data_IF_011712015337
#
_entry.id   IF_011712015337
#
_cell.length_a   1.000
_cell.length_b   1.000
_cell.length_c   1.000
_cell.angle_alpha   90.00
_cell.angle_beta   90.00
_cell.angle_gamma   90.00
#
_symmetry.space_group_name_H-M   'P 1'
#
loop_
_entity.id
_entity.type
_entity.pdbx_description
1 polymer ?
#
# COMPACT_ATOMS: atom_id res chain seq x y z
N UNK A 1 -43.36 38.45 2.55
CA UNK A 1 -42.13 38.16 2.29
C UNK A 1 -41.61 36.91 3.01
N UNK A 2 -42.22 35.80 2.99
CA UNK A 2 -42.24 34.75 4.41
C UNK A 2 -41.77 32.97 4.09
N UNK A 3 -42.22 33.51 1.98
CA UNK A 3 -41.83 32.57 1.40
C UNK A 3 -40.58 32.05 0.72
N UNK A 4 -39.68 33.18 1.10
CA UNK A 4 -38.46 32.99 -0.26
C UNK A 4 -37.14 32.37 0.75
N UNK A 5 -37.36 32.13 2.13
CA UNK A 5 -36.18 31.78 3.19
C UNK A 5 -36.54 30.10 3.35
N UNK A 6 -37.36 29.32 3.27
CA UNK A 6 -37.65 28.54 3.15
C UNK A 6 -37.01 27.24 1.97
N UNK A 7 -36.90 28.01 0.54
CA UNK A 7 -36.31 27.31 -0.82
C UNK A 7 -35.05 27.28 -0.19
N UNK A 8 -34.18 28.35 0.32
CA UNK A 8 -32.53 28.35 0.71
C UNK A 8 -32.12 27.51 1.66
N UNK A 9 -32.72 27.15 2.85
CA UNK A 9 -32.71 26.24 3.78
C UNK A 9 -32.63 24.90 3.44
N UNK A 10 -33.63 24.11 2.23
CA UNK A 10 -33.85 23.14 1.85
C UNK A 10 -32.30 22.61 0.64
N UNK A 11 -32.11 23.65 0.06
CA UNK A 11 -30.85 23.50 -0.78
C UNK A 11 -29.46 23.26 -0.10
N UNK A 12 -29.60 23.61 0.98
CA UNK A 12 -28.51 24.12 1.81
C UNK A 12 -28.45 22.51 2.48
N UNK A 13 -29.16 21.90 2.71
CA UNK A 13 -29.47 20.50 3.72
C UNK A 13 -29.50 19.40 2.68
N UNK A 14 -29.30 19.35 1.37
CA UNK A 14 -29.15 18.36 0.26
C UNK A 14 -27.20 18.17 0.22
N UNK A 15 -27.13 19.30 0.26
CA UNK A 15 -25.62 19.43 -0.36
C UNK A 15 -24.68 18.89 0.71
N UNK A 16 -25.06 18.51 2.02
CA UNK A 16 -24.64 17.96 3.29
C UNK A 16 -24.63 16.67 3.01
N UNK A 17 -25.46 15.96 2.49
CA UNK A 17 -25.73 14.26 2.22
C UNK A 17 -24.75 14.00 0.88
N UNK A 18 -24.06 14.42 0.28
CA UNK A 18 -22.96 14.38 -0.59
C UNK A 18 -21.57 14.06 0.31
N UNK A 19 -21.55 13.95 1.55
CA UNK A 19 -20.51 13.61 2.43
C UNK A 19 -20.36 11.87 2.63
N UNK A 20 -19.73 11.93 2.75
CA UNK A 20 -18.83 10.39 2.53
C UNK A 20 -19.75 9.58 1.60
N UNK A 21 -19.23 9.24 0.14
CA UNK A 21 -18.86 7.96 -0.52
C UNK A 21 -17.16 7.32 0.07
N UNK A 22 -17.74 7.07 1.30
CA UNK A 22 -16.43 5.87 1.57
C UNK A 22 -16.67 4.55 0.32
N UNK A 23 -16.18 5.29 -0.79
CA UNK A 23 -15.38 4.17 -1.49
C UNK A 23 -14.10 3.24 -0.93
N UNK A 24 -14.85 2.89 0.34
CA UNK A 24 -14.18 1.26 0.76
C UNK A 24 -14.70 0.37 -0.07
N UNK A 25 -14.17 -0.02 -1.55
CA UNK A 25 -14.04 -1.16 -2.33
C UNK A 25 -12.52 -1.08 -2.91
N UNK A 26 -11.79 -1.36 -1.76
CA UNK A 26 -10.56 -1.97 -1.87
C UNK A 26 -10.50 -3.41 -1.18
N UNK A 27 -11.33 -4.05 -2.33
CA UNK A 27 -11.22 -5.64 -1.89
C UNK A 27 -9.57 -6.09 -1.01
N UNK A 28 -9.84 -6.48 -0.20
CA UNK A 28 -9.24 -7.39 0.70
C UNK A 28 -7.95 -7.73 -0.06
N UNK A 29 -6.86 -7.62 0.43
CA UNK A 29 -5.22 -7.48 -0.33
C UNK A 29 -5.76 -9.41 -0.01
N UNK A 30 -4.94 -10.51 -0.67
CA UNK A 30 -4.98 -11.79 -0.41
C UNK A 30 -3.67 -11.56 0.38
N UNK A 31 -3.88 -11.59 1.51
CA UNK A 31 -2.68 -11.53 2.46
C UNK A 31 -1.91 -12.68 2.44
N UNK A 32 -0.58 -12.19 1.73
CA UNK A 32 0.00 -13.73 2.15
C UNK A 32 0.64 -13.35 3.24
N UNK A 33 -0.24 -14.02 4.42
CA UNK A 33 0.15 -14.17 5.92
C UNK A 33 1.29 -15.38 5.96
N UNK A 34 2.71 -15.22 6.10
CA UNK A 34 3.39 -15.69 6.46
C UNK A 34 3.17 -16.27 8.03
N UNK A 35 2.87 -17.27 8.28
CA UNK A 35 2.65 -17.64 9.87
C UNK A 35 4.26 -18.27 10.22
N UNK A 36 4.90 -17.11 11.37
CA UNK A 36 6.59 -17.43 11.30
C UNK A 36 6.45 -18.42 12.73
N UNK A 37 5.13 -18.32 13.55
CA UNK A 37 5.05 -19.47 14.37
C UNK A 37 5.69 -20.94 14.27
N UNK A 38 5.57 -21.29 13.44
CA UNK A 38 5.75 -23.02 12.53
C UNK A 38 7.94 -22.81 12.19
N UNK A 39 8.35 -22.14 12.33
CA UNK A 39 9.79 -22.14 11.98
C UNK A 39 11.05 -22.19 12.45
N UNK A 40 10.94 -22.74 13.61
CA UNK A 40 11.87 -22.78 14.78
C UNK A 40 13.32 -23.16 14.10
N UNK A 41 14.20 -22.55 12.79
CA UNK A 41 15.76 -22.50 12.53
C UNK A 41 15.65 -21.66 11.02
N UNK A 42 14.42 -20.56 10.76
CA UNK A 42 15.25 -19.39 9.36
C UNK A 42 14.95 -18.68 10.27
N UNK A 43 16.34 -17.79 10.05
CA UNK A 43 16.04 -16.10 10.53
C UNK A 43 15.94 -15.42 9.28
N UNK A 44 15.25 -16.35 7.97
CA UNK A 44 14.98 -15.55 6.83
C UNK A 44 13.23 -15.88 6.62
N UNK A 45 12.69 -15.32 5.99
CA UNK A 45 11.14 -15.64 5.20
C UNK A 45 10.99 -15.01 3.81
N UNK A 46 10.18 -15.67 3.14
CA UNK A 46 9.90 -15.13 1.89
C UNK A 46 8.71 -15.04 1.85
N UNK A 47 8.03 -14.17 1.20
CA UNK A 47 6.70 -14.02 0.98
C UNK A 47 6.65 -13.12 -0.56
N UNK A 48 4.96 -13.79 -1.12
CA UNK A 48 4.39 -12.96 -2.27
C UNK A 48 3.40 -12.18 -1.57
N UNK A 49 3.01 -10.71 -2.21
CA UNK A 49 1.79 -10.27 -1.84
C UNK A 49 1.48 -9.92 -3.94
N UNK A 50 0.08 -10.77 -3.95
CA UNK A 50 -0.71 -10.25 -5.32
C UNK A 50 -1.43 -9.45 -5.59
N UNK A 51 -0.74 -8.39 -6.49
CA UNK A 51 -1.62 -7.23 -7.18
C UNK A 51 -2.84 -7.30 -8.10
N UNK A 52 -4.32 -7.19 -7.39
CA UNK A 52 -5.20 -7.66 -8.39
C UNK A 52 -5.90 -6.64 -8.09
N UNK A 53 -6.38 -5.36 -8.56
CA UNK A 53 -7.11 -4.46 -8.40
C UNK A 53 -7.52 -3.11 -8.96
N UNK A 54 -8.58 -2.89 -9.30
CA UNK A 54 -8.86 -1.38 -9.73
C UNK A 54 -8.52 0.07 -9.10
N UNK A 55 -7.55 1.05 -9.40
CA UNK A 55 -7.22 1.79 -9.11
C UNK A 55 -7.49 3.06 -9.81
N UNK A 56 -7.72 4.38 -8.67
CA UNK A 56 -8.17 5.50 -9.57
C UNK A 56 -7.22 6.69 -10.21
N UNK A 57 -7.25 6.64 -11.64
CA UNK A 57 -6.63 7.68 -11.86
C UNK A 57 -6.51 8.86 -11.03
N UNK A 58 -5.32 9.33 -10.50
CA UNK A 58 -5.09 10.72 -9.62
C UNK A 58 -5.04 11.77 -10.48
N UNK A 59 -5.53 11.79 -12.16
CA UNK A 59 -5.16 12.95 -13.08
C UNK A 59 -6.71 13.17 -13.75
N UNK A 60 -7.36 12.08 -13.77
CA UNK A 60 -8.73 12.16 -14.72
C UNK A 60 -9.77 11.38 -13.44
N UNK A 61 -11.04 12.30 -13.14
CA UNK A 61 -11.90 11.94 -12.80
C UNK A 61 -12.96 11.16 -13.67
N UNK A 62 -12.65 9.47 -12.67
CA UNK A 62 -13.43 8.73 -12.88
C UNK A 62 -13.08 7.48 -14.09
N UNK A 63 -11.83 7.77 -14.14
CA UNK A 63 -11.05 6.75 -14.78
C UNK A 63 -10.29 6.12 -13.98
N UNK A 64 -10.08 5.09 -14.31
CA UNK A 64 -9.22 3.76 -13.47
C UNK A 64 -8.27 3.05 -14.69
N UNK A 65 -7.53 2.78 -13.62
CA UNK A 65 -5.98 1.24 -13.80
C UNK A 65 -6.72 0.20 -13.11
N UNK A 66 -6.61 -1.05 -14.15
CA UNK A 66 -6.02 -2.73 -13.44
C UNK A 66 -4.78 -2.46 -13.43
N UNK A 67 -4.34 -2.48 -12.11
CA UNK A 67 -3.16 -3.29 -11.36
C UNK A 67 -3.30 -4.89 -11.76
N UNK A 68 -1.93 -5.12 -12.09
CA UNK A 68 -2.44 -6.66 -11.67
C UNK A 68 -0.52 -6.78 -11.70
N UNK A 69 0.05 -7.64 -11.08
CA UNK A 69 1.49 -7.87 -10.67
C UNK A 69 1.32 -8.77 -9.26
N UNK A 70 2.88 -8.60 -8.67
CA UNK A 70 3.11 -9.15 -7.81
C UNK A 70 3.98 -8.42 -6.62
N UNK A 71 4.25 -7.94 -5.18
CA UNK A 71 5.23 -7.57 -4.62
C UNK A 71 6.44 -8.95 -3.96
N UNK A 72 6.84 -9.01 -4.15
CA UNK A 72 8.09 -10.28 -3.72
C UNK A 72 8.69 -9.41 -2.58
N UNK A 73 8.80 -10.73 -1.21
CA UNK A 73 9.54 -9.51 0.06
C UNK A 73 10.59 -11.00 0.62
N UNK A 74 11.85 -10.58 0.98
CA UNK A 74 12.24 -11.07 2.04
C UNK A 74 12.79 -10.50 3.25
N UNK A 75 12.39 -11.09 4.06
CA UNK A 75 12.44 -10.81 5.71
C UNK A 75 13.47 -11.04 6.26
N UNK A 76 14.42 -10.51 6.86
CA UNK A 76 15.91 -11.17 7.54
C UNK A 76 15.94 -10.63 8.90
N UNK A 77 15.75 -11.74 9.51
CA UNK A 77 16.22 -11.11 11.28
C UNK A 77 17.38 -10.99 11.29
N UNK A 78 18.35 -9.98 12.11
CA UNK A 78 19.33 -10.07 12.44
C UNK A 78 19.61 -9.54 13.72
N UNK A 79 20.28 -10.03 14.24
CA UNK A 79 20.58 -9.85 16.19
C UNK A 79 20.83 -8.81 16.24
N UNK A 80 20.06 -8.39 16.71
CA UNK A 80 20.45 -6.87 18.24
C UNK A 80 21.76 -7.28 18.78
N UNK A 81 22.68 -7.11 18.76
CA UNK A 81 23.80 -7.74 19.51
C UNK A 81 23.67 -6.89 21.08
N UNK A 82 22.67 -6.14 21.73
CA UNK A 82 22.48 -6.15 23.16
C UNK A 82 21.97 -7.48 23.63
N UNK A 83 21.07 -7.86 22.62
CA UNK A 83 20.04 -9.04 23.03
C UNK A 83 21.14 -10.04 24.08
N UNK A 84 22.20 -10.50 23.32
CA UNK A 84 23.67 -11.60 23.59
C UNK A 84 23.51 -10.97 25.63
N UNK A 85 23.90 -9.38 25.43
CA UNK A 85 24.07 -9.51 26.61
C UNK A 85 23.32 -8.71 27.89
N UNK A 86 22.11 -8.86 27.68
CA UNK A 86 20.99 -8.74 28.35
C UNK A 86 20.03 -9.05 28.00
N UNK A 87 19.45 -10.75 28.29
CA UNK A 87 18.23 -11.39 27.81
C UNK A 87 17.15 -10.88 28.41
N UNK A 88 17.00 -10.13 29.78
CA UNK A 88 16.06 -9.43 30.57
C UNK A 88 15.51 -8.21 29.94
N UNK A 89 16.19 -8.29 28.69
CA UNK A 89 15.25 -7.12 27.81
C UNK A 89 15.04 -6.78 26.49
N UNK A 90 14.30 -8.58 26.66
CA UNK A 90 13.10 -9.27 25.36
C UNK A 90 12.29 -8.42 25.43
N UNK A 91 11.84 -7.48 25.91
CA UNK A 91 10.80 -6.48 25.32
C UNK A 91 10.92 -5.85 24.11
N UNK A 92 12.40 -5.26 24.16
CA UNK A 92 12.93 -4.35 23.16
C UNK A 92 12.03 -4.18 21.30
N UNK A 93 11.61 -5.49 20.87
CA UNK A 93 11.29 -5.12 19.51
C UNK A 93 12.54 -5.89 18.86
N UNK A 94 12.64 -5.98 17.49
CA UNK A 94 13.40 -6.56 17.24
C UNK A 94 13.72 -6.03 14.88
N UNK A 95 15.20 -5.32 15.48
CA UNK A 95 15.91 -5.48 13.62
C UNK A 95 15.07 -6.40 12.66
N UNK A 96 14.51 -5.64 12.04
CA UNK A 96 14.50 -6.30 10.49
C UNK A 96 14.72 -5.87 9.49
N UNK A 97 15.44 -6.80 8.31
CA UNK A 97 15.46 -6.61 6.92
C UNK A 97 14.55 -6.95 5.93
N UNK A 98 14.36 -5.82 5.03
CA UNK A 98 13.03 -5.98 4.50
C UNK A 98 13.43 -5.88 2.69
N UNK A 99 14.32 -7.07 2.14
CA UNK A 99 14.47 -6.84 0.64
C UNK A 99 12.90 -6.75 -0.31
N UNK A 100 12.60 -5.57 -0.65
CA UNK A 100 11.20 -5.44 -1.33
C UNK A 100 11.19 -5.23 -2.89
N UNK A 101 10.62 -6.02 -3.40
CA UNK A 101 10.45 -6.28 -4.84
C UNK A 101 9.08 -6.03 -5.80
N UNK A 102 9.08 -4.92 -6.82
CA UNK A 102 7.17 -5.42 -7.13
C UNK A 102 7.47 -4.95 -8.81
N UNK A 103 6.84 -5.95 -9.32
CA UNK A 103 6.50 -6.57 -10.61
C UNK A 103 5.33 -6.52 -11.24
N UNK A 104 4.80 -5.01 -11.55
CA UNK A 104 3.37 -4.94 -11.66
C UNK A 104 2.94 -3.95 -13.12
N UNK A 105 1.93 -4.33 -13.71
CA UNK A 105 1.80 -3.53 -14.80
C UNK A 105 0.21 -2.87 -14.52
N UNK A 106 -0.05 -1.50 -15.10
CA UNK A 106 -1.34 -0.89 -14.84
C UNK A 106 -1.77 -1.02 -16.47
N UNK A 107 -3.48 -1.35 -16.74
CA UNK A 107 -3.77 -1.35 -17.76
C UNK A 107 -5.06 -0.04 -17.79
N UNK A 108 -5.35 0.42 -18.67
CA UNK A 108 -6.21 1.73 -18.27
C UNK A 108 -7.29 1.47 -18.81
N UNK A 109 -8.60 1.60 -18.30
CA UNK A 109 -9.26 1.21 -18.94
C UNK A 109 -10.85 2.50 -19.07
N UNK A 110 -11.35 2.47 -19.62
CA UNK A 110 -12.49 3.18 -19.94
C UNK A 110 -11.81 4.78 -20.75
N UNK A 111 -10.56 4.88 -21.44
CA UNK A 111 -10.17 5.34 -22.08
C UNK A 111 -10.14 5.05 -23.94
N UNK A 112 -10.38 6.34 -24.22
CA UNK A 112 -10.66 5.60 -26.11
C UNK A 112 -9.00 4.98 -26.45
N UNK A 113 -9.24 4.21 -27.70
CA UNK A 113 -8.03 3.37 -27.98
C UNK A 113 -6.43 3.77 -28.43
N UNK A 114 -6.60 5.23 -28.25
CA UNK A 114 -5.18 5.92 -28.45
C UNK A 114 -4.44 5.81 -27.02
N UNK A 115 -4.91 5.57 -25.58
CA UNK A 115 -4.58 5.55 -24.62
C UNK A 115 -4.18 4.06 -23.87
N UNK A 116 -4.73 2.85 -24.30
CA UNK A 116 -4.52 1.52 -24.25
C UNK A 116 -3.36 0.55 -23.94
N UNK A 117 -1.95 1.68 -23.26
CA UNK A 117 -0.46 1.40 -23.15
C UNK A 117 -0.62 0.22 -21.36
N UNK A 118 -0.09 -0.71 -21.97
CA UNK A 118 0.14 -1.42 -20.42
C UNK A 118 1.45 -0.65 -19.99
N UNK A 119 1.24 0.09 -18.51
CA UNK A 119 1.94 0.81 -17.69
C UNK A 119 2.96 -0.16 -17.22
N UNK A 120 4.24 0.15 -16.88
CA UNK A 120 5.11 -0.94 -16.07
C UNK A 120 5.61 -0.11 -14.82
N UNK A 121 5.55 -0.88 -13.71
CA UNK A 121 6.32 -0.56 -12.53
C UNK A 121 7.09 -2.10 -12.03
N UNK A 122 8.44 -1.41 -12.07
CA UNK A 122 9.63 -2.57 -11.87
C UNK A 122 10.69 -1.83 -10.70
N UNK A 123 10.70 -2.21 -9.49
CA UNK A 123 11.53 -1.66 -8.91
C UNK A 123 11.52 -2.10 -7.05
N UNK A 124 12.90 -2.26 -6.70
CA UNK A 124 13.35 -2.83 -5.88
C UNK A 124 13.70 -2.12 -4.35
N UNK A 125 13.93 -2.45 -3.41
CA UNK A 125 14.17 -1.61 -2.10
C UNK A 125 14.63 -3.01 -0.86
N UNK A 126 15.58 -1.98 -0.30
CA UNK A 126 15.98 -2.57 0.99
C UNK A 126 16.33 -1.76 2.17
N UNK A 127 15.20 -2.43 2.46
CA UNK A 127 14.81 -1.30 3.75
C UNK A 127 14.93 -1.75 4.78
N UNK A 128 15.63 -0.86 6.10
CA UNK A 128 15.33 -1.33 7.77
C UNK A 128 14.62 -0.44 8.17
N UNK A 129 13.65 -2.09 9.03
CA UNK A 129 12.67 -1.42 10.16
C UNK A 129 13.00 -2.29 11.35
N UNK A 130 12.31 -1.40 12.52
CA UNK A 130 12.06 -1.78 13.82
C UNK A 130 10.98 -2.66 14.15
N UNK A 131 10.73 -3.45 14.20
CA UNK A 131 9.43 -3.96 14.77
C UNK A 131 9.27 -3.85 16.29
N UNK A 132 8.74 -2.94 16.93
CA UNK A 132 8.73 -3.46 18.54
C UNK A 132 7.65 -4.56 18.54
N UNK A 133 8.13 -5.53 19.63
CA UNK A 133 7.49 -7.09 20.51
C UNK A 133 5.60 -6.75 20.60
N UNK A 134 4.72 -5.79 20.66
CA UNK A 134 3.51 -5.11 20.44
C UNK A 134 2.79 -4.49 19.47
N UNK A 135 3.42 -4.57 18.14
CA UNK A 135 3.23 -2.93 17.89
C UNK A 135 3.48 -3.66 16.40
N UNK A 136 2.94 -2.92 15.27
CA UNK A 136 2.56 -2.68 14.27
C UNK A 136 3.55 -1.67 13.87
N UNK A 137 4.19 -1.62 12.59
CA UNK A 137 5.26 -0.37 12.21
C UNK A 137 4.75 -0.31 10.69
N UNK A 138 4.87 1.27 10.32
CA UNK A 138 4.48 1.40 8.91
C UNK A 138 5.23 1.51 8.22
N UNK A 139 4.99 1.01 7.05
CA UNK A 139 6.46 1.11 5.78
C UNK A 139 6.14 1.77 4.92
N UNK A 140 6.03 2.68 3.84
CA UNK A 140 5.58 2.83 2.81
C UNK A 140 6.25 3.09 1.69
N UNK A 141 6.15 2.90 0.29
CA UNK A 141 7.02 2.62 -0.55
C UNK A 141 6.29 3.23 -1.49
N UNK A 142 7.44 4.20 -2.67
CA UNK A 142 6.56 4.78 -3.70
C UNK A 142 7.45 4.08 -4.98
N UNK A 143 6.63 3.59 -5.89
CA UNK A 143 7.36 2.94 -7.24
C UNK A 143 6.82 4.05 -8.05
N UNK A 144 8.14 3.80 -9.01
CA UNK A 144 7.61 4.85 -10.30
C UNK A 144 7.33 4.01 -11.66
N UNK A 145 5.84 4.92 -11.82
CA UNK A 145 5.37 4.01 -13.37
C UNK A 145 6.29 4.44 -14.91
N UNK A 146 6.96 3.11 -15.18
CA UNK A 146 7.71 3.54 -16.34
C UNK A 146 7.21 4.04 -17.49
N UNK A 147 7.53 4.86 -18.05
CA UNK A 147 6.98 5.78 -19.38
C UNK A 147 5.77 6.71 -19.24
N UNK A 148 6.04 7.30 -17.95
CA UNK A 148 5.35 8.17 -17.59
C UNK A 148 5.94 9.49 -16.94
N UNK A 149 5.74 10.59 -17.73
CA UNK A 149 6.45 12.42 -17.91
C UNK A 149 5.70 12.94 -16.43
N UNK A 150 4.76 12.80 -15.88
CA UNK A 150 4.19 13.80 -14.93
C UNK A 150 4.61 12.89 -13.34
N UNK A 151 5.56 11.94 -13.44
CA UNK A 151 6.28 11.06 -12.39
C UNK A 151 4.72 10.83 -11.46
N UNK A 152 3.97 9.67 -12.39
CA UNK A 152 3.11 8.92 -11.41
C UNK A 152 3.65 7.89 -10.79
N UNK A 153 2.97 7.80 -9.53
CA UNK A 153 4.35 6.85 -8.39
C UNK A 153 2.66 5.44 -8.32
N UNK A 154 2.63 4.53 -8.08
CA UNK A 154 2.56 3.88 -7.17
C UNK A 154 3.03 3.42 -6.09
N UNK A 155 1.79 3.88 -4.78
CA UNK A 155 2.45 4.16 -3.35
C UNK A 155 1.73 3.23 -2.80
N UNK A 156 2.36 2.02 -2.21
CA UNK A 156 2.07 0.89 -1.15
C UNK A 156 2.69 1.03 0.32
N UNK A 157 1.49 1.47 1.15
CA UNK A 157 1.21 0.87 2.45
C UNK A 157 1.59 0.19 3.63
N UNK A 158 2.50 -0.65 3.99
CA UNK A 158 2.72 -1.83 4.09
C UNK A 158 2.88 -1.63 5.74
N UNK A 159 1.81 -2.74 6.46
CA UNK A 159 1.78 -3.06 7.98
C UNK A 159 2.71 -3.57 8.02
N UNK A 160 4.32 -3.94 8.68
CA UNK A 160 5.28 -4.49 9.34
C UNK A 160 4.78 -5.04 10.85
N UNK A 161 5.17 -6.74 11.06
CA UNK A 161 4.47 -6.94 12.46
C UNK A 161 5.71 -8.10 12.58
N UNK A 162 6.06 -8.88 13.49
CA UNK A 162 6.80 -9.74 14.28
C UNK A 162 6.10 -11.22 13.35
N UNK A 163 5.17 -11.49 12.85
CA UNK A 163 4.43 -12.10 11.97
C UNK A 163 4.90 -11.94 10.53
N UNK A 164 5.19 -10.60 9.76
CA UNK A 164 5.80 -10.61 8.53
C UNK A 164 4.98 -9.12 8.12
N UNK A 165 4.73 -8.95 6.74
CA UNK A 165 4.38 -7.80 5.92
C UNK A 165 3.34 -7.91 5.41
N UNK A 166 2.11 -7.54 5.67
CA UNK A 166 0.99 -7.14 4.96
C UNK A 166 0.68 -5.71 4.00
N UNK A 167 0.78 -6.11 2.86
CA UNK A 167 0.29 -4.70 1.80
C UNK A 167 -1.49 -4.17 2.04
N UNK A 168 -1.29 -2.90 2.72
CA UNK A 168 -2.76 -2.35 3.80
C UNK A 168 -3.40 -1.39 2.64
N UNK A 169 -2.67 -1.05 1.55
CA UNK A 169 -3.35 0.05 0.76
C UNK A 169 -2.02 -0.35 0.04
N UNK A 170 -2.59 0.10 -1.22
CA UNK A 170 -1.82 0.64 -2.43
C UNK A 170 -2.95 1.86 -3.38
N UNK A 171 -2.37 3.01 -3.41
CA UNK A 171 -2.56 3.75 -4.32
C UNK A 171 -1.96 4.84 -5.92
N UNK A 172 -2.72 5.07 -6.49
CA UNK A 172 -1.67 5.97 -7.69
C UNK A 172 -2.01 7.81 -7.38
N UNK A 173 -0.14 7.73 -7.45
CA UNK A 173 -0.34 9.20 -7.13
C UNK A 173 0.94 10.27 -8.22
N UNK A 174 0.24 11.25 -8.54
CA UNK A 174 0.88 11.74 -9.44
C UNK A 174 2.11 13.57 -8.63
N UNK A 175 2.93 13.89 -9.37
CA UNK A 175 3.40 15.01 -8.64
C UNK A 175 2.64 16.15 -8.80
N UNK A 176 1.99 16.94 -7.85
CA UNK A 176 1.57 18.30 -8.49
C UNK A 176 2.65 19.20 -9.16
N UNK A 177 2.54 19.50 -10.55
CA UNK A 177 3.29 20.34 -11.08
C UNK A 177 3.27 21.91 -10.86
#
# INVERSE_FOLDING_TARGET
>A
MKKLFLITAVFSALLLLIGCQDNSITDPFSSGSLNKNNLMHSNSFEGIITLDQKLADPDRINDYFLLSGKIKFTETLFDNTLQDKAPQLTTAGQEERLDISVDAALTAVGVSNADKGVLRIDSKSDDIVFVSANGTDTLVKAYPVLGRKDKMELVCTFDVTENGLTLKDAILTSAIV
#
